data_IF_365389027800
#
_entry.id   IF_365389027800
#
_cell.length_a   1.000
_cell.length_b   1.000
_cell.length_c   1.000
_cell.angle_alpha   90.00
_cell.angle_beta   90.00
_cell.angle_gamma   90.00
#
_symmetry.space_group_name_H-M   'P 1'
#
loop_
_entity.id
_entity.type
_entity.pdbx_description
1 polymer ?
#
# COMPACT_ATOMS: atom_id res chain seq x y z
N UNK A 1 -18.28 32.90 81.23
CA UNK A 1 -18.37 31.88 81.25
C UNK A 1 -17.27 31.66 80.24
N UNK A 2 -16.00 31.06 80.25
CA UNK A 2 -15.33 29.45 80.55
C UNK A 2 -15.33 29.52 79.14
N UNK A 3 -14.34 29.41 77.67
CA UNK A 3 -12.96 29.14 78.69
C UNK A 3 -12.58 27.86 79.08
N UNK A 4 -12.63 26.40 78.10
CA UNK A 4 -11.06 25.54 78.43
C UNK A 4 -11.74 24.12 77.46
N UNK A 5 -10.81 23.85 76.54
CA UNK A 5 -10.56 22.76 76.10
C UNK A 5 -11.45 21.64 75.66
N UNK A 6 -11.14 21.52 73.79
CA UNK A 6 -10.22 20.29 73.60
C UNK A 6 -9.12 20.62 72.27
N UNK A 7 -8.02 20.55 72.43
CA UNK A 7 -7.72 19.91 71.23
C UNK A 7 -7.13 18.23 71.41
N UNK A 8 -6.84 18.00 70.36
CA UNK A 8 -5.64 16.36 70.16
C UNK A 8 -6.11 16.37 69.18
N UNK A 9 -5.34 16.05 68.01
CA UNK A 9 -3.63 15.71 68.05
C UNK A 9 -3.19 16.63 66.87
N UNK A 10 -1.62 17.18 67.58
CA UNK A 10 -0.90 17.54 66.56
C UNK A 10 0.13 16.46 65.30
N UNK A 11 0.93 17.11 64.72
CA UNK A 11 2.32 16.76 64.09
C UNK A 11 1.74 15.52 62.67
N UNK A 12 1.77 15.87 61.53
CA UNK A 12 3.26 15.65 60.74
C UNK A 12 3.10 16.38 59.13
N UNK A 13 3.96 16.96 58.78
CA UNK A 13 5.02 16.98 57.76
C UNK A 13 4.66 18.12 56.73
N UNK A 14 5.28 19.32 57.19
CA UNK A 14 5.99 19.89 55.93
C UNK A 14 6.91 19.13 55.15
N UNK A 15 6.72 19.03 54.01
CA UNK A 15 7.30 18.69 52.71
C UNK A 15 6.36 17.75 51.67
N UNK A 16 5.73 18.35 50.81
CA UNK A 16 6.70 18.53 49.26
C UNK A 16 5.31 19.66 48.33
N UNK A 17 5.78 20.55 48.38
CA UNK A 17 5.61 21.52 47.23
C UNK A 17 6.70 20.76 46.37
N UNK A 18 6.24 19.41 45.74
CA UNK A 18 6.99 18.77 44.85
C UNK A 18 6.33 19.08 43.60
N UNK A 19 6.88 19.96 42.40
CA UNK A 19 5.85 20.76 41.53
C UNK A 19 5.34 19.33 40.69
N UNK A 20 4.06 19.35 40.22
CA UNK A 20 3.74 18.98 39.02
C UNK A 20 4.85 19.95 37.76
N UNK A 21 5.76 19.65 37.44
CA UNK A 21 6.27 19.52 36.49
C UNK A 21 5.15 18.25 36.00
N UNK A 22 4.33 18.94 35.12
CA UNK A 22 3.87 18.08 34.26
C UNK A 22 5.08 17.19 33.38
N UNK A 23 4.96 15.78 32.85
CA UNK A 23 5.91 15.60 32.24
C UNK A 23 5.77 16.25 30.94
N UNK A 24 7.02 17.31 30.29
CA UNK A 24 6.92 17.66 29.65
C UNK A 24 7.11 16.41 28.47
N UNK A 25 6.11 15.79 28.18
CA UNK A 25 6.12 14.72 27.01
C UNK A 25 7.61 15.94 26.12
N UNK A 26 8.50 15.30 26.39
CA UNK A 26 9.76 15.69 25.11
C UNK A 26 8.83 14.85 24.07
N UNK A 27 8.43 15.64 23.21
CA UNK A 27 7.65 14.96 21.77
C UNK A 27 8.72 14.15 21.10
N UNK A 28 8.16 12.96 20.92
CA UNK A 28 8.35 11.89 20.30
C UNK A 28 8.34 13.04 19.28
N UNK A 29 9.16 13.13 18.22
CA UNK A 29 8.80 13.58 16.53
C UNK A 29 8.45 12.14 16.12
N UNK A 30 7.28 11.95 16.01
CA UNK A 30 6.35 11.36 16.15
C UNK A 30 6.84 10.38 14.13
N UNK A 31 7.60 9.60 14.73
CA UNK A 31 7.94 8.80 13.28
C UNK A 31 7.00 8.62 12.13
N UNK A 32 7.71 9.21 11.23
CA UNK A 32 6.93 8.69 9.84
C UNK A 32 7.43 7.64 9.13
N UNK A 33 6.11 6.62 9.12
CA UNK A 33 6.65 4.59 8.46
C UNK A 33 5.87 5.44 7.51
N UNK A 34 6.61 3.84 6.31
CA UNK A 34 5.70 3.91 5.09
C UNK A 34 4.88 2.73 5.21
N UNK A 35 4.35 3.17 4.34
CA UNK A 35 2.57 1.98 4.18
C UNK A 35 2.58 2.06 2.83
N UNK A 36 1.45 1.01 2.62
CA UNK A 36 0.57 0.90 1.43
C UNK A 36 -0.07 2.51 0.95
N UNK A 37 0.32 3.30 -0.12
CA UNK A 37 -0.23 5.08 -0.13
C UNK A 37 0.55 5.63 0.69
N UNK A 38 2.31 5.77 0.89
CA UNK A 38 3.06 6.88 1.36
C UNK A 38 3.64 6.66 2.62
N UNK A 39 3.55 8.24 3.24
CA UNK A 39 3.80 7.92 4.24
C UNK A 39 2.77 8.10 5.53
N UNK A 40 2.98 7.73 6.70
CA UNK A 40 1.82 7.90 8.10
C UNK A 40 2.41 8.02 9.90
N UNK A 41 2.52 9.01 10.04
CA UNK A 41 2.70 8.61 11.78
C UNK A 41 2.86 7.48 12.21
N UNK A 42 3.40 7.09 12.75
CA UNK A 42 3.60 5.59 13.25
C UNK A 42 2.76 5.32 14.81
N UNK A 43 2.06 6.37 15.11
CA UNK A 43 0.84 6.58 16.10
C UNK A 43 -0.49 6.23 15.39
N UNK A 44 -0.24 6.48 14.52
CA UNK A 44 -1.63 6.51 13.75
C UNK A 44 -1.76 5.17 12.76
N UNK A 45 -0.86 3.85 12.96
CA UNK A 45 -0.84 2.79 12.05
C UNK A 45 -1.21 1.90 13.25
N UNK A 46 -2.17 0.96 12.82
CA UNK A 46 -2.63 -0.18 14.33
C UNK A 46 -2.98 -1.31 13.19
N UNK A 47 -2.40 -2.50 13.91
CA UNK A 47 -2.83 -3.82 13.60
C UNK A 47 -4.35 -4.39 14.62
N UNK A 48 -4.89 -4.68 13.14
CA UNK A 48 -6.24 -5.40 13.08
C UNK A 48 -6.19 -6.23 14.01
N UNK A 49 -6.51 -6.89 15.44
CA UNK A 49 -6.91 -7.89 15.85
C UNK A 49 -7.84 -9.06 15.18
N UNK A 50 -7.25 -10.25 15.55
CA UNK A 50 -8.26 -11.35 14.73
C UNK A 50 -9.69 -11.35 15.25
N UNK A 51 -10.66 -11.28 14.38
CA UNK A 51 -12.02 -10.91 14.41
C UNK A 51 -12.35 -9.48 14.70
N UNK A 52 -11.28 -8.31 14.53
CA UNK A 52 -11.94 -6.93 14.81
C UNK A 52 -12.27 -6.74 13.33
N UNK A 53 -13.34 -5.51 13.13
CA UNK A 53 -13.31 -4.91 11.98
C UNK A 53 -13.09 -3.25 12.06
N UNK A 54 -13.15 -2.28 11.21
CA UNK A 54 -13.42 -1.30 10.78
C UNK A 54 -14.19 -0.68 10.75
N UNK A 55 -14.74 0.80 11.14
CA UNK A 55 -15.63 1.60 10.71
C UNK A 55 -15.49 3.29 10.39
N UNK A 56 -15.76 2.88 9.09
CA UNK A 56 -15.64 4.44 8.17
C UNK A 56 -16.38 4.84 8.03
N UNK A 57 -16.99 6.26 8.31
CA UNK A 57 -17.53 7.35 7.59
C UNK A 57 -16.70 8.84 7.41
N UNK A 58 -17.63 9.73 6.68
CA UNK A 58 -17.21 10.39 5.84
C UNK A 58 -16.76 11.86 6.97
N UNK A 59 -16.24 11.49 8.63
CA UNK A 59 -15.57 12.26 9.45
C UNK A 59 -15.02 11.70 10.53
N UNK A 60 -14.82 9.93 10.56
CA UNK A 60 -14.26 9.38 11.08
C UNK A 60 -14.09 8.03 10.86
N UNK A 61 -12.90 7.39 11.68
CA UNK A 61 -12.41 5.78 11.57
C UNK A 61 -12.49 5.38 12.65
N UNK A 62 -12.37 4.08 12.80
CA UNK A 62 -12.83 3.00 14.28
C UNK A 62 -12.39 1.63 14.22
N UNK A 63 -11.32 1.34 15.14
CA UNK A 63 -11.11 -0.17 14.75
C UNK A 63 -11.87 -0.73 16.01
N UNK A 64 -12.66 -1.88 16.24
CA UNK A 64 -13.66 -2.65 16.70
C UNK A 64 -12.99 -3.78 16.95
N UNK A 65 -12.66 -4.48 18.19
CA UNK A 65 -12.44 -5.89 18.42
C UNK A 65 -13.21 -7.40 18.14
N UNK A 66 -13.28 -8.02 18.24
CA UNK A 66 -14.62 -8.89 17.94
C UNK A 66 -15.18 -8.91 19.06
N UNK A 67 -15.29 -8.37 20.31
CA UNK A 67 -16.25 -8.53 21.37
C UNK A 67 -16.75 -6.53 21.43
N UNK A 68 -16.62 -6.40 20.65
CA UNK A 68 -17.45 -4.70 19.87
C UNK A 68 -16.76 -3.58 21.03
N UNK A 69 -15.58 -3.82 21.60
CA UNK A 69 -15.09 -2.39 21.92
C UNK A 69 -13.94 -1.59 21.17
N UNK A 70 -14.06 -0.31 21.27
CA UNK A 70 -13.73 0.60 20.32
C UNK A 70 -11.89 0.50 20.84
N UNK A 71 -11.14 -0.30 20.43
CA UNK A 71 -9.64 -0.11 20.08
C UNK A 71 -9.19 1.02 19.74
N UNK A 72 -9.61 1.86 18.69
CA UNK A 72 -8.81 2.94 18.20
C UNK A 72 -10.19 3.97 17.54
N UNK A 73 -9.86 5.35 17.74
CA UNK A 73 -11.01 6.46 16.60
C UNK A 73 -10.16 7.55 16.45
N UNK A 74 -10.22 7.62 15.21
CA UNK A 74 -10.13 9.27 14.82
C UNK A 74 -10.67 9.88 14.20
N UNK A 75 -10.48 10.56 13.65
CA UNK A 75 -11.33 11.84 13.71
C UNK A 75 -10.61 12.33 11.80
N UNK A 76 -11.82 12.75 11.18
CA UNK A 76 -10.98 12.56 9.67
C UNK A 76 -11.03 14.01 8.83
N UNK A 77 -10.57 14.65 8.61
CA UNK A 77 -10.08 15.95 7.99
C UNK A 77 -10.45 16.10 6.75
N UNK A 78 -11.64 16.23 6.14
CA UNK A 78 -11.38 16.52 4.76
C UNK A 78 -11.50 17.58 3.90
N UNK A 79 -9.97 17.68 4.48
CA UNK A 79 -9.48 18.86 3.76
C UNK A 79 -8.36 18.03 3.09
N UNK A 80 -7.80 16.78 3.21
CA UNK A 80 -7.21 15.67 2.69
C UNK A 80 -7.59 14.92 2.08
N UNK A 81 -7.51 14.58 0.68
CA UNK A 81 -7.55 13.21 0.58
C UNK A 81 -6.67 12.20 0.96
N UNK A 82 -6.93 11.30 1.12
CA UNK A 82 -5.99 10.41 1.45
C UNK A 82 -4.37 9.98 0.36
N UNK A 83 -4.75 10.70 -0.25
CA UNK A 83 -3.80 10.69 -1.90
C UNK A 83 -4.15 11.82 -2.67
N UNK A 84 -3.53 12.55 -2.43
CA UNK A 84 -2.90 13.30 -3.91
C UNK A 84 -3.37 12.23 -4.81
N UNK A 85 -4.09 11.97 -5.54
CA UNK A 85 -3.73 11.00 -6.83
C UNK A 85 -2.54 11.50 -7.49
N UNK A 86 -1.51 10.76 -7.78
CA UNK A 86 -0.97 10.33 -8.45
C UNK A 86 0.01 11.78 -8.83
N UNK A 87 0.67 11.95 -7.97
CA UNK A 87 1.38 13.52 -8.83
C UNK A 87 2.22 13.28 -9.12
N UNK A 88 2.47 13.00 -10.65
CA UNK A 88 2.90 12.73 -11.52
C UNK A 88 4.63 13.16 -11.46
N UNK A 89 5.74 12.39 -11.83
CA UNK A 89 6.68 13.19 -11.22
C UNK A 89 7.24 13.74 -12.69
N UNK A 90 6.86 15.45 -12.46
CA UNK A 90 7.36 16.12 -14.02
C UNK A 90 8.98 16.28 -14.02
N UNK A 91 9.28 15.18 -13.19
CA UNK A 91 11.27 15.31 -13.61
C UNK A 91 11.43 14.30 -14.64
N UNK A 92 12.26 14.25 -15.71
CA UNK A 92 12.40 13.45 -16.86
C UNK A 92 13.72 12.29 -16.19
N UNK A 93 14.91 13.55 -15.05
CA UNK A 93 16.04 12.86 -14.54
C UNK A 93 15.53 12.04 -13.88
N UNK A 94 16.56 10.84 -13.58
CA UNK A 94 16.50 9.52 -12.98
C UNK A 94 16.61 9.71 -11.75
N UNK A 95 15.34 9.87 -10.53
CA UNK A 95 15.79 9.91 -9.03
C UNK A 95 16.38 8.72 -8.62
N UNK A 96 17.62 9.03 -7.61
CA UNK A 96 17.07 7.33 -6.84
C UNK A 96 16.16 6.84 -6.53
N UNK A 97 15.74 5.62 -6.42
CA UNK A 97 14.62 5.14 -6.55
C UNK A 97 13.92 4.70 -5.29
N UNK A 98 14.27 6.04 -4.33
CA UNK A 98 13.89 6.24 -2.81
C UNK A 98 12.08 6.30 -2.76
N UNK A 99 11.48 6.51 -3.69
CA UNK A 99 9.69 6.38 -4.04
C UNK A 99 9.32 6.14 -5.08
N UNK A 100 8.92 4.91 -5.91
CA UNK A 100 8.46 4.77 -7.38
C UNK A 100 6.94 4.36 -6.94
N UNK A 101 6.09 4.72 -8.50
CA UNK A 101 5.08 3.96 -8.00
C UNK A 101 4.72 4.05 -9.81
N UNK A 102 3.47 2.68 -9.92
CA UNK A 102 3.22 2.46 -11.34
C UNK A 102 1.99 1.90 -10.57
N UNK A 103 0.61 2.74 -11.62
CA UNK A 103 -0.51 1.44 -11.78
C UNK A 103 -1.30 2.10 -12.71
N UNK A 104 -2.33 1.09 -12.49
CA UNK A 104 -3.33 1.01 -13.16
C UNK A 104 -4.95 1.83 -12.71
N UNK A 105 -5.49 2.16 -13.22
CA UNK A 105 -6.76 2.92 -12.48
C UNK A 105 -8.14 2.93 -13.16
N UNK A 106 -9.24 2.23 -12.74
CA UNK A 106 -10.71 2.21 -13.53
C UNK A 106 -11.58 2.57 -12.40
N UNK A 107 -12.42 3.56 -13.05
CA UNK A 107 -13.41 4.21 -12.46
C UNK A 107 -14.62 3.41 -12.81
N UNK A 108 -15.22 2.56 -12.54
CA UNK A 108 -16.29 1.99 -12.76
C UNK A 108 -17.33 2.30 -12.19
N UNK A 109 -18.34 1.82 -12.85
CA UNK A 109 -19.74 2.42 -12.17
C UNK A 109 -20.31 1.91 -10.77
N UNK A 110 -20.06 0.41 -10.80
CA UNK A 110 -20.16 -0.24 -9.46
C UNK A 110 -19.10 -1.63 -9.73
N UNK A 111 -18.91 -2.02 -8.27
CA UNK A 111 -17.75 -3.03 -8.16
C UNK A 111 -18.45 -3.76 -6.98
N UNK A 112 -18.82 -5.16 -7.47
CA UNK A 112 -19.36 -5.95 -6.39
C UNK A 112 -18.32 -7.37 -5.65
N UNK A 113 -17.03 -7.77 -7.34
CA UNK A 113 -15.97 -8.17 -6.54
C UNK A 113 -15.18 -7.76 -7.79
N UNK A 114 -13.64 -8.04 -6.79
CA UNK A 114 -12.11 -7.14 -7.19
C UNK A 114 -11.44 -8.60 -7.12
N UNK A 115 -10.97 -9.65 -8.06
CA UNK A 115 -10.17 -10.61 -7.52
C UNK A 115 -8.90 -10.85 -9.11
N UNK A 116 -7.82 -10.90 -8.38
CA UNK A 116 -6.82 -11.12 -9.15
C UNK A 116 -5.82 -12.38 -9.27
N UNK A 117 -4.99 -13.05 -9.94
CA UNK A 117 -3.92 -13.85 -9.47
C UNK A 117 -2.62 -13.00 -9.89
N UNK A 118 -1.63 -13.38 -8.77
CA UNK A 118 -0.43 -13.14 -8.79
C UNK A 118 0.31 -14.11 -8.62
N UNK A 119 1.80 -14.24 -9.75
CA UNK A 119 2.94 -15.11 -9.20
C UNK A 119 3.45 -14.27 -8.42
N UNK A 120 3.70 -15.41 -7.24
CA UNK A 120 4.71 -14.19 -6.71
C UNK A 120 6.47 -13.88 -7.01
N UNK A 121 6.47 -12.98 -7.01
CA UNK A 121 7.73 -12.35 -8.28
C UNK A 121 9.26 -13.17 -7.22
N UNK A 122 10.13 -13.88 -8.15
CA UNK A 122 11.35 -13.63 -7.69
C UNK A 122 11.79 -12.73 -6.81
N UNK A 123 12.22 -13.20 -5.36
CA UNK A 123 13.16 -12.10 -4.69
C UNK A 123 13.77 -11.21 -5.72
N UNK A 124 14.02 -9.48 -5.41
CA UNK A 124 15.16 -8.73 -5.91
C UNK A 124 16.46 -9.46 -5.88
N UNK A 125 17.48 -9.07 -6.50
CA UNK A 125 18.82 -9.28 -7.15
C UNK A 125 19.74 -8.59 -5.90
N UNK A 126 19.15 -7.54 -5.48
CA UNK A 126 20.30 -7.02 -4.63
C UNK A 126 18.82 -6.57 -2.96
N UNK A 127 19.13 -6.76 -1.63
CA UNK A 127 18.10 -6.45 -0.79
C UNK A 127 19.26 -5.62 -0.35
N UNK A 128 18.77 -3.90 -0.05
CA UNK A 128 19.09 -3.11 0.47
C UNK A 128 18.31 -1.89 1.39
N UNK A 129 17.48 -3.19 2.15
CA UNK A 129 15.98 -2.67 2.94
C UNK A 129 15.10 -1.67 2.64
N UNK A 130 14.62 -2.57 0.70
CA UNK A 130 13.77 -1.61 -0.07
C UNK A 130 12.67 -2.47 0.81
N UNK A 131 11.49 -1.75 0.54
CA UNK A 131 10.14 -2.12 0.94
C UNK A 131 9.72 -2.07 -0.20
N UNK A 132 8.75 -3.11 -1.17
CA UNK A 132 7.99 -3.42 -2.39
C UNK A 132 6.73 -3.13 -1.58
N UNK A 133 5.64 -3.10 -1.95
CA UNK A 133 4.06 -3.02 -2.15
C UNK A 133 3.08 -3.38 -3.68
N UNK A 134 2.71 -4.10 -3.89
CA UNK A 134 1.87 -4.82 -4.95
C UNK A 134 0.90 -4.98 -4.42
N UNK A 135 -0.84 -4.60 -5.05
CA UNK A 135 -1.59 -4.53 -4.66
C UNK A 135 -2.52 -3.97 -5.31
N UNK A 136 -3.83 -5.25 -5.34
CA UNK A 136 -5.32 -4.67 -6.13
C UNK A 136 -5.93 -4.22 -4.98
N UNK A 137 -6.65 -2.67 -5.04
CA UNK A 137 -7.24 -2.26 -3.87
C UNK A 137 -8.21 -1.29 -4.81
N UNK A 138 -9.31 -1.06 -3.92
CA UNK A 138 -10.69 -0.32 -4.51
C UNK A 138 -10.78 0.65 -3.54
N UNK A 139 -10.85 2.14 -4.50
CA UNK A 139 -10.98 3.38 -3.36
C UNK A 139 -12.66 3.54 -3.40
N UNK A 140 -13.00 4.87 -2.85
CA UNK A 140 -13.82 5.59 -2.72
C UNK A 140 -14.07 6.65 -4.16
N UNK A 141 -15.24 7.30 -4.28
CA UNK A 141 -15.07 8.17 -5.49
C UNK A 141 -14.32 9.55 -4.68
N UNK A 142 -14.56 10.12 -3.48
CA UNK A 142 -14.22 10.77 -2.47
C UNK A 142 -12.50 10.95 -2.54
N UNK A 143 -11.89 9.37 -2.99
CA UNK A 143 -10.23 8.89 -3.17
C UNK A 143 -9.55 9.32 -1.11
N UNK A 144 -10.94 9.10 -0.14
CA UNK A 144 -10.12 9.32 1.21
C UNK A 144 -9.68 7.85 2.22
N UNK A 145 -10.12 6.99 1.42
CA UNK A 145 -9.65 5.74 1.68
C UNK A 145 -9.25 4.83 0.95
N UNK A 146 -9.16 3.57 1.22
CA UNK A 146 -8.31 2.65 0.26
C UNK A 146 -8.28 0.74 0.92
N UNK A 147 -8.78 -0.10 0.01
CA UNK A 147 -9.16 -1.05 0.59
C UNK A 147 -7.98 -1.79 0.29
N UNK A 148 -7.02 -2.92 0.55
CA UNK A 148 -5.53 -3.31 -0.03
C UNK A 148 -5.73 -4.57 0.51
N UNK A 149 -5.93 -5.73 -0.08
CA UNK A 149 -4.60 -6.65 -0.07
C UNK A 149 -3.50 -6.67 -0.84
N UNK A 150 -2.56 -6.88 0.04
CA UNK A 150 -1.01 -5.97 -0.22
C UNK A 150 0.20 -7.35 -0.53
N UNK A 151 0.67 -7.94 -1.41
CA UNK A 151 1.37 -8.49 -1.80
C UNK A 151 3.04 -7.69 -1.26
N UNK A 152 3.89 -7.82 0.15
CA UNK A 152 4.49 -6.94 0.48
C UNK A 152 5.98 -7.38 0.69
N UNK A 153 7.51 -7.00 -0.24
CA UNK A 153 8.80 -7.70 0.46
C UNK A 153 9.39 -6.23 1.21
N UNK A 154 10.22 -6.98 1.91
CA UNK A 154 10.66 -5.84 2.72
C UNK A 154 10.71 -5.41 3.88
N UNK A 155 11.02 -4.79 4.91
CA UNK A 155 10.31 -4.30 6.41
C UNK A 155 9.67 -2.97 6.07
N UNK A 156 8.46 -3.48 6.89
CA UNK A 156 7.41 -2.59 7.14
C UNK A 156 7.31 -2.46 8.14
N UNK A 157 6.10 -1.73 9.03
CA UNK A 157 5.40 -1.21 10.24
C UNK A 157 4.54 -2.57 10.75
N UNK A 158 4.08 -3.43 9.76
CA UNK A 158 3.61 -4.83 9.82
C UNK A 158 4.21 -5.94 10.15
N UNK A 159 5.94 -5.72 9.92
CA UNK A 159 6.66 -6.50 10.19
C UNK A 159 7.35 -6.82 8.66
N UNK A 160 7.92 -7.83 8.23
CA UNK A 160 8.28 -8.11 6.86
C UNK A 160 10.02 -8.72 7.31
N UNK A 161 10.91 -8.11 6.05
CA UNK A 161 12.37 -8.80 5.85
C UNK A 161 12.41 -8.75 4.57
N UNK A 162 13.73 -9.36 4.68
CA UNK A 162 13.80 -9.58 3.26
C UNK A 162 13.60 -11.07 2.27
N UNK A 163 12.26 -11.53 2.56
CA UNK A 163 11.15 -12.17 2.18
C UNK A 163 9.89 -11.66 1.57
N UNK A 164 9.08 -12.21 0.72
CA UNK A 164 7.68 -11.87 0.40
C UNK A 164 6.60 -12.63 1.52
N UNK A 165 5.82 -11.28 1.31
CA UNK A 165 4.18 -11.60 2.73
C UNK A 165 2.75 -11.34 2.21
N UNK A 166 2.20 -11.77 2.37
CA UNK A 166 0.79 -10.99 2.40
C UNK A 166 0.08 -10.83 3.52
N UNK A 167 -0.32 -9.72 2.98
CA UNK A 167 -1.54 -9.42 4.45
C UNK A 167 -2.41 -8.13 3.98
N UNK A 168 -3.26 -7.73 4.71
CA UNK A 168 -4.26 -6.51 3.94
C UNK A 168 -4.24 -4.96 4.75
N UNK A 169 -4.22 -4.46 4.14
CA UNK A 169 -4.19 -2.79 4.60
C UNK A 169 -5.58 -2.22 4.08
N UNK A 170 -6.29 -1.43 5.35
CA UNK A 170 -7.18 0.02 5.21
C UNK A 170 -6.54 1.02 5.56
N UNK A 171 -6.29 2.26 4.29
CA UNK A 171 -5.87 3.37 5.01
C UNK A 171 -7.68 4.36 4.49
N UNK A 172 -7.69 5.61 5.77
CA UNK A 172 -8.24 6.82 5.52
C UNK A 172 -8.06 7.39 6.02
N UNK A 173 -7.74 8.71 5.09
CA UNK A 173 -7.30 9.83 5.77
C UNK A 173 -5.84 9.91 6.19
N UNK A 174 -5.51 9.92 7.56
CA UNK A 174 -3.98 9.78 8.42
C UNK A 174 -3.63 8.94 8.93
N UNK A 175 -4.68 7.94 8.96
CA UNK A 175 -4.92 6.40 9.97
C UNK A 175 -4.65 5.35 8.75
N UNK A 176 -3.80 4.36 9.18
CA UNK A 176 -3.92 3.13 8.63
C UNK A 176 -3.96 2.15 9.59
N UNK A 177 -4.46 1.10 8.90
CA UNK A 177 -4.84 -0.15 9.62
C UNK A 177 -4.46 -1.64 8.80
N UNK A 178 -3.88 -2.30 9.81
CA UNK A 178 -2.84 -3.66 8.66
C UNK A 178 -3.57 -4.90 9.53
N UNK A 179 -3.52 -6.21 8.76
CA UNK A 179 -3.23 -7.26 9.13
C UNK A 179 -1.90 -7.91 9.64
N UNK A 180 -1.50 -9.18 10.12
CA UNK A 180 -0.39 -10.09 10.03
C UNK A 180 -0.28 -10.39 9.09
N UNK A 181 0.87 -10.39 8.77
CA UNK A 181 1.56 -10.51 7.98
C UNK A 181 2.07 -12.28 7.72
N UNK A 182 1.98 -12.99 6.76
CA UNK A 182 1.91 -14.14 6.59
C UNK A 182 3.23 -14.01 4.94
N UNK A 183 4.18 -14.97 5.95
CA UNK A 183 5.18 -15.29 4.79
C UNK A 183 4.78 -15.75 3.37
N UNK A 184 5.38 -15.85 2.10
CA UNK A 184 4.53 -16.62 0.90
C UNK A 184 6.35 -17.18 0.32
N UNK A 185 6.32 -17.91 -0.78
CA UNK A 185 7.36 -18.56 -1.44
C UNK A 185 8.02 -17.74 -2.81
N UNK A 186 8.74 -17.06 -2.67
CA UNK A 186 9.24 -16.18 -4.24
C UNK A 186 9.04 -17.30 -5.29
N UNK A 187 8.64 -16.58 -6.51
CA UNK A 187 8.91 -16.94 -7.37
C UNK A 187 8.25 -18.46 -8.28
N UNK A 188 7.54 -18.81 -7.56
CA UNK A 188 6.39 -19.96 -7.65
C UNK A 188 5.25 -20.60 -7.08
N UNK A 189 5.11 -19.29 -5.78
CA UNK A 189 3.67 -19.43 -5.11
C UNK A 189 2.54 -18.55 -6.15
N UNK A 190 1.48 -19.17 -6.08
CA UNK A 190 0.39 -17.90 -6.30
C UNK A 190 -0.34 -17.52 -5.60
N UNK A 191 -0.71 -16.47 -5.51
CA UNK A 191 -1.60 -15.61 -4.13
C UNK A 191 -2.53 -14.88 -4.74
N UNK A 192 -3.60 -15.31 -4.22
CA UNK A 192 -5.07 -14.57 -4.69
C UNK A 192 -5.80 -13.63 -3.91
N UNK A 193 -5.58 -12.52 -4.36
CA UNK A 193 -6.27 -11.28 -3.37
C UNK A 193 -7.37 -10.93 -4.32
N UNK A 194 -8.33 -10.45 -3.31
CA UNK A 194 -9.92 -10.42 -3.36
C UNK A 194 -10.31 -9.34 -2.39
N UNK A 195 -11.29 -8.48 -2.98
CA UNK A 195 -12.03 -7.75 -2.66
C UNK A 195 -13.52 -8.01 -3.10
N UNK A 196 -14.32 -8.11 -1.79
CA UNK A 196 -15.87 -8.20 -1.96
C UNK A 196 -16.66 -7.24 -1.48
N UNK A 197 -17.68 -7.25 -2.09
CA UNK A 197 -18.79 -6.26 -1.16
C UNK A 197 -20.05 -7.04 -0.45
N UNK A 198 -20.17 -7.15 0.71
CA UNK A 198 -21.32 -7.92 1.58
C UNK A 198 -22.30 -7.17 1.45
N UNK A 199 -22.39 -6.28 1.36
CA UNK A 199 -23.60 -5.40 1.29
C UNK A 199 -25.15 -6.55 1.49
N UNK A 200 -25.24 -7.18 0.54
CA UNK A 200 -26.67 -7.86 0.84
C UNK A 200 -26.46 -9.26 2.02
N UNK A 201 -25.47 -9.01 2.76
CA UNK A 201 -25.68 -10.02 4.26
C UNK A 201 -25.46 -9.07 5.08
N UNK A 202 -24.82 -7.78 5.46
CA UNK A 202 -24.42 -7.15 6.35
C UNK A 202 -24.45 -5.72 5.76
N UNK A 203 -25.14 -4.78 4.75
CA UNK A 203 -25.33 -4.25 4.15
C UNK A 203 -26.37 -3.02 4.63
N UNK A 204 -26.68 -1.85 4.71
CA UNK A 204 -27.52 -0.66 5.08
C UNK A 204 -27.70 -0.32 3.85
N UNK A 205 -28.79 0.70 3.80
CA UNK A 205 -29.46 2.07 2.58
C UNK A 205 -27.61 2.69 3.06
N UNK A 206 -27.30 2.89 4.32
CA UNK A 206 -26.32 3.79 4.35
C UNK A 206 -24.95 3.64 4.84
N UNK A 207 -24.62 2.18 5.22
CA UNK A 207 -23.40 1.68 5.53
C UNK A 207 -23.21 0.40 4.21
N UNK A 208 -22.33 0.78 3.84
CA UNK A 208 -21.82 -0.25 2.97
C UNK A 208 -20.52 -1.59 3.99
N UNK A 209 -20.92 -2.81 3.55
CA UNK A 209 -19.80 -3.92 4.15
C UNK A 209 -18.69 -4.45 2.95
N UNK A 210 -17.53 -4.32 3.36
CA UNK A 210 -16.14 -4.84 2.86
C UNK A 210 -15.42 -6.23 3.38
N UNK A 211 -15.12 -7.40 2.92
CA UNK A 211 -14.50 -8.12 2.98
C UNK A 211 -13.28 -8.33 2.00
N UNK A 212 -12.25 -8.35 2.63
CA UNK A 212 -10.74 -8.08 1.59
C UNK A 212 -10.20 -9.41 2.20
N UNK A 213 -8.77 -10.00 1.52
CA UNK A 213 -8.04 -10.90 1.99
C UNK A 213 -7.04 -11.18 0.88
N UNK A 214 -6.68 -13.10 1.03
CA UNK A 214 -5.70 -13.86 0.33
C UNK A 214 -7.04 -15.07 0.68
N UNK A 215 -7.74 -15.96 -0.59
CA UNK A 215 -8.23 -16.86 -0.61
C UNK A 215 -7.80 -17.79 0.09
N UNK A 216 -6.44 -17.96 0.62
CA UNK A 216 -5.70 -19.39 1.17
C UNK A 216 -5.00 -18.87 2.65
N UNK A 217 -5.11 -17.56 2.67
CA UNK A 217 -4.52 -16.56 4.03
C UNK A 217 -5.59 -15.65 4.57
N UNK A 218 -6.90 -16.58 5.06
CA UNK A 218 -7.79 -15.46 5.22
C UNK A 218 -7.89 -15.05 6.55
N UNK A 219 -7.18 -15.91 7.41
CA UNK A 219 -7.27 -16.40 9.41
C UNK A 219 -6.33 -15.23 9.53
N UNK A 220 -5.29 -14.79 8.82
CA UNK A 220 -4.38 -13.93 9.10
C UNK A 220 -4.17 -12.56 8.12
N UNK A 221 -4.60 -12.56 7.19
CA UNK A 221 -5.12 -11.55 5.90
C UNK A 221 -5.84 -10.66 5.79
N UNK A 222 -7.10 -11.16 6.50
CA UNK A 222 -8.59 -10.85 6.10
C UNK A 222 -8.96 -9.75 7.06
N UNK A 223 -9.69 -8.22 6.47
CA UNK A 223 -10.24 -7.26 7.03
C UNK A 223 -12.24 -7.05 6.71
N UNK A 224 -12.27 -7.18 7.90
CA UNK A 224 -13.97 -6.62 7.73
C UNK A 224 -14.12 -5.29 7.92
N UNK A 225 -14.75 -4.05 6.79
CA UNK A 225 -14.75 -3.19 7.05
C UNK A 225 -16.24 -2.72 6.64
N UNK A 226 -16.92 -1.26 6.83
CA UNK A 226 -17.97 -1.06 6.80
C UNK A 226 -17.29 0.69 6.81
N UNK A 227 -18.04 1.21 5.76
CA UNK A 227 -17.80 2.23 4.73
C UNK A 227 -19.25 3.13 5.08
N UNK A 228 -19.27 4.20 5.09
CA UNK A 228 -20.63 5.47 4.46
C UNK A 228 -20.27 5.14 2.76
N UNK A 229 -19.61 4.87 1.72
CA UNK A 229 -19.53 5.30 0.78
C UNK A 229 -19.43 3.91 0.08
N UNK A 230 -19.42 3.75 -1.37
CA UNK A 230 -19.46 2.54 -1.94
C UNK A 230 -17.95 2.57 -2.83
N UNK A 231 -17.14 1.41 -2.97
CA UNK A 231 -15.78 1.46 -3.40
C UNK A 231 -15.72 0.96 -4.79
N UNK A 232 -16.09 2.26 -5.66
CA UNK A 232 -15.74 1.52 -7.32
C UNK A 232 -14.63 2.21 -8.33
N UNK A 233 -13.28 2.40 -7.66
CA UNK A 233 -12.51 3.07 -8.31
C UNK A 233 -11.15 1.76 -8.00
N UNK A 234 -11.29 0.58 -8.81
CA UNK A 234 -10.46 -0.46 -9.02
C UNK A 234 -8.56 0.27 -9.53
N UNK A 235 -8.39 -0.02 -8.79
CA UNK A 235 -6.48 0.13 -8.67
C UNK A 235 -5.66 -1.56 -8.79
N UNK A 236 -5.02 -1.29 -9.64
CA UNK A 236 -3.77 -2.40 -9.18
C UNK A 236 -2.24 -1.93 -9.64
N UNK A 237 -1.56 -2.02 -8.73
CA UNK A 237 -0.02 -1.22 -8.40
C UNK A 237 0.70 -2.02 -7.89
N UNK A 238 2.04 -1.12 -8.12
CA UNK A 238 3.45 -1.46 -7.76
C UNK A 238 3.71 0.22 -6.99
N UNK A 239 4.27 0.00 -5.12
CA UNK A 239 4.96 1.05 -4.67
C UNK A 239 6.25 0.59 -4.36
N UNK A 240 7.61 1.44 -4.86
CA UNK A 240 9.07 1.06 -3.97
C UNK A 240 9.16 2.46 -2.98
N UNK A 241 9.71 1.71 -2.32
CA UNK A 241 10.28 2.69 -1.40
C UNK A 241 12.01 1.84 -0.96
N UNK A 242 13.14 3.32 -0.88
CA UNK A 242 14.21 2.85 -0.71
C UNK A 242 14.70 1.68 -1.28
N UNK A 243 14.20 1.55 -3.10
CA UNK A 243 14.87 0.87 -3.65
C UNK A 243 16.08 1.65 -4.21
N UNK A 244 17.28 1.46 -4.17
CA UNK A 244 18.59 2.81 -4.92
C UNK A 244 18.68 1.98 -6.19
N UNK A 245 18.32 1.09 -6.56
CA UNK A 245 18.74 0.78 -8.32
C UNK A 245 17.38 -0.30 -8.52
N UNK A 246 17.22 -1.00 -9.79
CA UNK A 246 16.44 -1.69 -10.10
C UNK A 246 17.06 -3.23 -10.09
N UNK A 247 18.60 -3.22 -9.29
CA UNK A 247 18.78 -4.23 -8.70
C UNK A 247 17.51 -4.89 -7.58
N UNK A 248 17.35 -4.07 -6.72
CA UNK A 248 16.32 -3.89 -5.69
C UNK A 248 14.81 -4.22 -6.49
N UNK A 249 14.82 -4.54 -7.43
CA UNK A 249 13.63 -5.05 -7.97
C UNK A 249 13.29 -6.30 -8.19
N UNK A 250 12.34 -7.33 -8.34
CA UNK A 250 11.99 -8.30 -9.62
C UNK A 250 13.04 -7.99 -10.62
N UNK A 251 13.98 -9.39 -10.70
CA UNK A 251 14.71 -9.12 -12.11
C UNK A 251 14.11 -9.89 -13.32
N UNK A 252 13.16 -9.68 -12.94
CA UNK A 252 11.67 -10.84 -14.37
C UNK A 252 10.66 -9.76 -14.10
N UNK A 253 9.65 -9.48 -15.14
CA UNK A 253 8.54 -8.91 -14.84
C UNK A 253 7.80 -9.30 -14.35
N UNK A 254 6.56 -8.77 -13.47
CA UNK A 254 5.44 -9.24 -12.81
C UNK A 254 4.59 -9.07 -13.36
N UNK A 255 3.76 -10.25 -13.37
CA UNK A 255 2.67 -10.71 -14.18
C UNK A 255 1.33 -10.83 -13.06
N UNK A 256 0.37 -10.20 -13.20
CA UNK A 256 -1.38 -9.97 -12.53
C UNK A 256 -2.25 -10.37 -13.80
N UNK A 257 -2.42 -11.50 -12.90
CA UNK A 257 -3.63 -11.97 -14.55
C UNK A 257 -5.18 -12.77 -13.91
N UNK A 258 -5.54 -13.24 -14.57
CA UNK A 258 -7.01 -13.46 -13.93
C UNK A 258 -8.10 -12.44 -13.31
N UNK A 259 -7.76 -11.03 -13.69
CA UNK A 259 -8.20 -9.59 -13.03
C UNK A 259 -9.83 -9.63 -13.73
N UNK A 260 -10.37 -9.64 -12.60
CA UNK A 260 -11.99 -9.96 -12.65
C UNK A 260 -12.32 -9.13 -11.86
N UNK A 261 -13.48 -8.12 -12.32
CA UNK A 261 -14.25 -7.01 -11.64
C UNK A 261 -15.68 -7.41 -11.85
N UNK A 262 -16.28 -7.84 -10.99
CA UNK A 262 -18.09 -7.61 -11.67
C UNK A 262 -18.73 -6.87 -10.79
N UNK A 263 -19.44 -6.20 -11.43
CA UNK A 263 -20.80 -5.02 -10.99
C UNK A 263 -21.99 -5.59 -10.16
N UNK A 264 -22.52 -5.16 -9.46
CA UNK A 264 -23.47 -5.45 -8.37
C UNK A 264 -24.78 -6.59 -9.07
N UNK A 265 -24.70 -6.38 -10.37
CA UNK A 265 -25.73 -7.33 -11.00
C UNK A 265 -24.75 -8.66 -11.96
N UNK A 266 -23.66 -8.94 -10.69
CA UNK A 266 -22.73 -10.28 -11.36
C UNK A 266 -21.89 -10.06 -12.41
N UNK A 267 -22.05 -8.87 -13.46
CA UNK A 267 -21.79 -9.04 -14.63
C UNK A 267 -20.30 -8.78 -14.42
N UNK A 268 -19.22 -8.86 -15.56
CA UNK A 268 -18.13 -8.66 -15.56
C UNK A 268 -18.32 -7.65 -16.30
N UNK A 269 -17.06 -6.94 -16.32
CA UNK A 269 -16.95 -5.44 -17.09
C UNK A 269 -15.35 -5.39 -18.53
N UNK A 270 -16.05 -5.67 -19.73
CA UNK A 270 -15.08 -5.92 -20.99
C UNK A 270 -15.07 -4.84 -22.19
N UNK A 271 -14.69 -4.53 -22.73
CA UNK A 271 -12.72 -4.52 -22.24
C UNK A 271 -12.64 -3.62 -20.73
N UNK A 272 -12.00 -3.64 -19.78
CA UNK A 272 -11.69 -3.07 -18.61
C UNK A 272 -10.77 -2.03 -19.24
N UNK A 273 -10.95 -0.61 -19.05
CA UNK A 273 -10.54 0.64 -19.63
C UNK A 273 -9.10 0.98 -18.81
N UNK A 274 -8.24 0.48 -18.48
CA UNK A 274 -7.19 0.77 -17.46
C UNK A 274 -6.51 2.16 -18.06
N UNK A 275 -6.59 3.35 -17.23
CA UNK A 275 -5.71 4.43 -17.20
C UNK A 275 -4.36 3.71 -16.59
N UNK A 276 -3.31 3.84 -17.01
CA UNK A 276 -1.81 3.85 -16.78
C UNK A 276 -1.22 4.79 -16.42
N UNK A 277 -0.64 4.40 -15.25
CA UNK A 277 0.38 5.41 -14.49
C UNK A 277 1.71 4.83 -14.57
N UNK A 278 2.99 5.64 -14.91
CA UNK A 278 3.94 4.87 -15.50
C UNK A 278 6.06 5.61 -14.95
N UNK A 279 6.40 5.08 -14.02
CA UNK A 279 7.61 6.11 -14.16
C UNK A 279 8.86 5.35 -14.99
N UNK A 280 8.40 6.22 -16.22
CA UNK A 280 9.47 5.71 -16.97
C UNK A 280 11.70 6.63 -16.56
N UNK A 281 10.88 7.58 -16.04
CA UNK A 281 12.56 8.14 -15.72
C UNK A 281 13.35 6.95 -14.85
N UNK A 282 12.57 5.97 -13.78
CA UNK A 282 12.67 5.02 -12.95
C UNK A 282 13.16 3.80 -13.62
N UNK A 283 12.55 3.67 -15.32
CA UNK A 283 12.67 2.55 -15.53
C UNK A 283 11.26 1.46 -15.32
N UNK A 284 10.51 1.80 -14.50
CA UNK A 284 9.48 1.09 -14.01
C UNK A 284 8.10 1.39 -14.77
N UNK A 285 7.62 0.40 -15.51
CA UNK A 285 6.65 0.99 -16.54
C UNK A 285 5.04 -0.14 -16.22
N UNK A 286 3.75 0.16 -15.85
CA UNK A 286 2.82 -1.06 -15.95
C UNK A 286 2.68 -0.83 -17.64
N UNK A 287 1.73 -1.96 -17.83
CA UNK A 287 1.26 -2.45 -19.36
C UNK A 287 0.09 -3.38 -19.46
N UNK A 288 -0.83 -2.61 -20.09
CA UNK A 288 -2.08 -3.98 -20.24
C UNK A 288 -1.40 -4.93 -21.42
N UNK A 289 -2.01 -6.26 -20.53
CA UNK A 289 -1.80 -7.72 -21.84
C UNK A 289 -2.81 -8.37 -21.96
N UNK A 290 -4.11 -8.00 -21.33
CA UNK A 290 -5.36 -8.27 -21.59
C UNK A 290 -6.22 -7.36 -21.21
N UNK A 291 -7.25 -7.18 -21.86
CA UNK A 291 -8.54 -6.61 -20.98
C UNK A 291 -9.81 -7.14 -21.65
N UNK A 292 -9.60 -8.34 -21.57
CA UNK A 292 -10.87 -9.27 -21.66
C UNK A 292 -11.60 -9.19 -20.48
N UNK A 293 -12.89 -9.92 -20.55
CA UNK A 293 -13.65 -9.68 -19.60
C UNK A 293 -13.27 -11.53 -18.45
N UNK A 294 -14.18 -11.55 -17.44
CA UNK A 294 -14.38 -12.87 -17.14
C UNK A 294 -13.27 -13.17 -16.40
N UNK A 295 -12.00 -13.40 -16.12
CA UNK A 295 -11.04 -14.26 -15.83
C UNK A 295 -9.62 -13.92 -16.87
N UNK A 296 -9.91 -13.41 -17.75
CA UNK A 296 -8.96 -13.30 -18.99
C UNK A 296 -8.13 -11.70 -18.75
N UNK A 297 -8.73 -10.79 -18.42
CA UNK A 297 -7.82 -9.51 -18.05
C UNK A 297 -6.05 -9.88 -17.23
N UNK A 298 -5.43 -9.03 -17.76
CA UNK A 298 -3.52 -9.44 -17.30
C UNK A 298 -3.30 -7.64 -17.79
N UNK A 299 -2.49 -7.49 -16.79
CA UNK A 299 -1.62 -6.21 -16.51
C UNK A 299 -0.54 -7.06 -16.07
N UNK A 300 0.81 -5.69 -16.38
CA UNK A 300 2.39 -6.54 -16.40
C UNK A 300 3.34 -5.46 -15.95
N UNK A 301 3.72 -5.72 -15.38
CA UNK A 301 4.94 -5.04 -14.43
C UNK A 301 5.79 -5.04 -15.16
N UNK A 302 6.92 -3.95 -15.77
CA UNK A 302 8.27 -4.35 -16.30
C UNK A 302 9.23 -3.33 -15.77
N UNK A 303 10.62 -3.79 -15.57
CA UNK A 303 11.34 -3.36 -14.74
C UNK A 303 12.50 -3.28 -15.95
N UNK A 304 12.73 -2.25 -16.78
CA UNK A 304 14.11 -1.94 -18.26
C UNK A 304 14.90 -1.18 -17.36
N UNK A 305 16.25 -1.81 -17.05
CA UNK A 305 17.15 -1.04 -17.32
C UNK A 305 17.65 -0.19 -18.28
N UNK A 306 17.73 1.26 -18.54
CA UNK A 306 18.16 1.92 -19.52
C UNK A 306 19.49 1.27 -20.07
N UNK A 307 19.38 0.38 -21.15
CA UNK A 307 20.54 -0.45 -21.51
C UNK A 307 20.90 0.15 -22.56
N UNK A 308 20.51 2.00 -23.03
CA UNK A 308 21.07 2.57 -24.18
C UNK A 308 21.22 3.27 -23.87
N UNK A 309 22.96 3.57 -23.56
CA UNK A 309 23.72 4.88 -24.26
C UNK A 309 25.24 4.99 -24.50
N UNK A 310 25.73 3.50 -24.25
CA UNK A 310 27.41 3.70 -23.99
C UNK A 310 27.53 2.49 -24.85
N UNK A 311 26.93 2.04 -26.08
CA UNK A 311 27.27 1.18 -27.17
C UNK A 311 27.81 1.85 -28.56
N UNK A 312 27.71 3.24 -28.96
CA UNK A 312 27.87 3.73 -29.87
C UNK A 312 28.79 4.57 -30.38
N UNK A 313 29.58 4.44 -29.71
CA UNK A 313 30.72 5.55 -29.90
C UNK A 313 32.02 4.54 -30.01
N UNK A 314 32.59 3.21 -29.61
CA UNK A 314 33.70 2.46 -29.68
C UNK A 314 33.73 1.82 -30.86
N UNK A 315 32.33 2.14 -31.89
CA UNK A 315 32.48 0.59 -33.19
C UNK A 315 32.91 1.67 -34.36
N UNK A 316 33.26 3.26 -34.41
CA UNK A 316 33.52 4.56 -35.69
C UNK A 316 34.85 4.70 -35.48
N UNK A 317 35.61 3.92 -34.62
CA UNK A 317 37.34 4.86 -34.97
C UNK A 317 38.08 3.43 -34.73
N UNK A 318 37.88 2.18 -35.51
CA UNK A 318 38.82 1.59 -35.79
C UNK A 318 38.64 0.89 -37.20
N UNK A 319 37.19 1.81 -38.05
CA UNK A 319 37.46 1.37 -39.55
C UNK A 319 38.14 2.21 -40.03
N UNK A 320 38.56 3.36 -39.87
CA UNK A 320 39.41 4.57 -40.28
C UNK A 320 40.63 4.28 -40.27
N UNK A 321 41.12 3.23 -39.34
CA UNK A 321 42.53 2.71 -39.35
C UNK A 321 43.05 1.29 -40.00
N UNK A 322 41.64 1.21 -41.03
CA UNK A 322 42.08 -0.25 -41.55
C UNK A 322 41.99 0.36 -43.26
N UNK A 323 41.80 1.33 -43.85
CA UNK A 323 41.46 1.84 -45.11
C UNK A 323 43.06 2.60 -45.40
N UNK A 324 43.79 3.05 -44.50
CA UNK A 324 45.32 3.48 -44.91
C UNK A 324 46.13 2.69 -45.22
N UNK A 325 46.29 0.95 -45.09
CA UNK A 325 47.30 0.44 -45.37
C UNK A 325 47.17 -0.57 -46.64
N UNK A 326 46.24 -0.69 -47.65
CA UNK A 326 45.90 -0.88 -48.54
C UNK A 326 47.04 -0.38 -49.60
N UNK A 327 47.33 1.17 -49.89
CA UNK A 327 47.62 1.54 -51.12
C UNK A 327 49.38 1.94 -51.14
N UNK A 328 49.88 1.23 -51.05
CA UNK A 328 51.39 0.85 -51.37
C UNK A 328 51.85 -0.41 -51.58
N UNK A 329 52.28 -0.42 -52.83
CA UNK A 329 52.15 -2.02 -53.82
C UNK A 329 51.53 -1.67 -54.82
N UNK A 330 51.69 -0.74 -56.05
CA UNK A 330 51.95 -1.18 -57.51
C UNK A 330 52.85 0.18 -57.88
#
# INVERSE_FOLDING_TARGET
MSFRMLAVSAFLVLHFLAGFASPIVTGAQDELVKVPGGYLLKSNVHAVPEGGRIVHSSDSVQLIDAGGRVLHYASLSRSKPAFTRLNRPSSEVRRNLESAIVAAIWDAPSIFTFTSDWIVPPAPQKYSNQLLYYFSALLPPSGDAFIQPVLQYGPSVAGGGAYWSVGSWFIAGDTGYYTNLTQVLSGEQNVYPFILDEDEFLGTPTTHAWYCGFEFHQQESSLNIQTSETFNVAYVALEAYNAISLLNLPGQTTNIVNIAIANDDNEFSSPIPWTLFNDTADGITMKVVSASNGDGAALQIQYVGNSSSKQGLEGERVEEQLTMKTSRRH
#
